data_IF_454210439851
#
_entry.id   IF_454210439851
#
_cell.length_a   1.000
_cell.length_b   1.000
_cell.length_c   1.000
_cell.angle_alpha   90.00
_cell.angle_beta   90.00
_cell.angle_gamma   90.00
#
_symmetry.space_group_name_H-M   'P 1'
#
loop_
_entity.id
_entity.type
_entity.pdbx_description
1 polymer ?
#
# COMPACT_ATOMS: atom_id res chain seq x y z
N UNK A 1 25.60 -1.68 12.19
CA UNK A 1 25.78 -0.84 11.34
C UNK A 1 26.45 0.37 12.20
N UNK A 2 25.74 1.12 12.95
CA UNK A 2 25.70 2.17 12.98
C UNK A 2 27.52 2.71 14.10
N UNK A 3 27.69 1.52 14.55
CA UNK A 3 28.82 1.75 15.65
C UNK A 3 30.03 1.22 14.39
N UNK A 4 29.98 0.17 13.22
CA UNK A 4 30.60 0.61 12.43
C UNK A 4 31.51 1.94 11.68
N UNK A 5 30.44 2.64 11.54
CA UNK A 5 30.15 3.90 11.04
C UNK A 5 30.37 5.59 11.44
N UNK A 6 30.54 5.67 12.57
CA UNK A 6 30.68 6.58 13.53
C UNK A 6 30.90 6.26 15.62
N UNK A 7 30.69 5.10 15.57
CA UNK A 7 30.64 4.77 16.79
C UNK A 7 29.62 5.27 17.93
N UNK A 8 29.69 5.69 18.76
CA UNK A 8 28.80 5.98 19.38
C UNK A 8 28.08 7.47 19.04
N UNK A 9 28.81 8.33 18.41
CA UNK A 9 28.55 9.48 17.80
C UNK A 9 27.50 9.33 16.58
N UNK A 10 27.23 7.71 15.91
CA UNK A 10 26.21 8.21 15.15
C UNK A 10 24.77 7.77 15.95
N UNK A 11 25.05 6.68 16.88
CA UNK A 11 24.34 5.86 17.60
C UNK A 11 23.41 7.26 18.19
N UNK A 12 24.02 8.27 18.89
CA UNK A 12 23.64 9.70 19.52
C UNK A 12 22.83 10.01 18.77
N UNK A 13 23.43 10.59 17.45
CA UNK A 13 22.44 10.93 16.10
C UNK A 13 21.44 10.34 16.03
N UNK A 14 21.45 9.26 15.54
CA UNK A 14 19.90 8.81 15.44
C UNK A 14 19.07 8.79 16.74
N UNK A 15 19.34 8.76 18.22
CA UNK A 15 18.24 9.20 18.84
C UNK A 15 17.64 10.40 18.71
N UNK A 16 18.86 11.65 18.43
CA UNK A 16 18.27 12.69 17.96
C UNK A 16 17.58 13.15 16.70
N UNK A 17 17.86 12.15 15.75
CA UNK A 17 16.91 12.36 14.87
C UNK A 17 16.93 10.86 14.17
N UNK A 18 15.28 10.20 14.71
CA UNK A 18 15.43 8.68 14.37
C UNK A 18 14.90 8.67 12.79
N UNK A 19 15.42 7.15 12.20
CA UNK A 19 14.80 7.17 11.12
C UNK A 19 13.14 7.53 10.92
N UNK A 20 12.77 8.02 9.88
CA UNK A 20 11.16 8.25 9.41
C UNK A 20 10.82 7.06 9.03
N UNK A 21 11.22 6.46 8.29
CA UNK A 21 10.37 4.77 7.94
C UNK A 21 11.11 3.69 8.16
N UNK A 22 10.57 2.57 8.38
CA UNK A 22 11.46 1.09 8.27
C UNK A 22 12.02 1.08 7.16
N UNK A 23 11.79 1.42 5.80
CA UNK A 23 12.62 1.82 5.22
C UNK A 23 13.93 2.51 4.88
N UNK A 24 14.09 3.29 5.96
CA UNK A 24 15.39 3.97 6.43
C UNK A 24 16.26 2.99 7.10
N UNK A 25 15.51 1.87 7.89
CA UNK A 25 15.87 1.22 8.86
C UNK A 25 16.51 -0.01 7.66
N UNK A 26 16.12 -0.63 7.33
CA UNK A 26 16.40 -1.29 6.29
C UNK A 26 17.69 -1.26 5.37
N UNK A 27 17.66 0.29 5.04
CA UNK A 27 18.23 0.66 3.89
C UNK A 27 19.34 1.96 4.52
N UNK A 28 20.21 1.22 5.45
CA UNK A 28 20.55 2.79 5.48
C UNK A 28 21.37 3.50 5.59
N UNK A 29 21.75 3.72 4.22
CA UNK A 29 22.43 4.59 2.79
C UNK A 29 21.27 5.46 2.79
N UNK A 30 19.60 4.99 3.21
CA UNK A 30 18.89 6.02 2.73
C UNK A 30 18.28 7.16 3.92
N UNK A 31 19.29 6.52 5.23
CA UNK A 31 19.16 7.48 6.09
C UNK A 31 20.22 8.82 6.39
N UNK A 32 21.96 7.93 6.00
CA UNK A 32 22.76 8.64 6.50
C UNK A 32 23.06 9.60 5.25
N UNK A 33 22.71 9.46 4.18
CA UNK A 33 23.39 10.36 2.24
C UNK A 33 22.81 11.82 3.58
N UNK A 34 23.86 12.70 3.21
CA UNK A 34 23.72 14.12 3.82
C UNK A 34 22.68 15.09 3.08
N UNK A 35 22.88 14.70 1.51
CA UNK A 35 22.36 15.61 0.52
C UNK A 35 21.31 14.72 0.31
N UNK A 36 20.51 13.17 0.32
CA UNK A 36 19.72 12.92 -0.29
C UNK A 36 19.21 11.64 1.04
N UNK A 37 18.72 12.27 2.28
CA UNK A 37 18.13 11.49 2.98
C UNK A 37 16.62 10.99 2.34
N UNK A 38 16.18 10.13 1.83
CA UNK A 38 14.89 9.55 1.58
C UNK A 38 13.58 9.83 2.84
N UNK A 39 13.04 10.79 2.15
CA UNK A 39 11.87 10.96 3.10
C UNK A 39 10.39 10.19 2.56
N UNK A 40 9.67 9.73 3.58
CA UNK A 40 8.52 9.13 3.11
C UNK A 40 7.92 9.49 2.27
N UNK A 41 7.04 9.30 1.48
CA UNK A 41 5.82 10.29 1.24
C UNK A 41 4.38 10.07 1.97
N UNK A 42 4.02 11.37 2.51
CA UNK A 42 2.89 10.80 3.64
C UNK A 42 1.94 11.26 2.80
N UNK A 43 1.02 9.95 2.68
CA UNK A 43 -0.33 9.85 2.21
C UNK A 43 -1.73 10.54 3.06
N UNK A 44 -2.15 11.42 2.74
CA UNK A 44 -3.51 11.60 3.25
C UNK A 44 -4.72 11.20 2.23
N UNK A 45 -5.31 10.18 3.11
CA UNK A 45 -6.67 9.83 1.93
C UNK A 45 -8.03 10.73 2.18
N UNK A 46 -8.37 10.54 1.04
CA UNK A 46 -9.73 11.61 0.98
C UNK A 46 -10.69 11.51 1.57
N UNK A 47 -11.80 12.49 1.92
CA UNK A 47 -12.67 12.25 2.42
C UNK A 47 -13.92 10.68 1.89
N UNK A 48 -13.98 9.43 2.52
CA UNK A 48 -14.30 8.62 2.26
C UNK A 48 -15.61 8.65 2.62
N UNK A 49 -15.82 9.09 4.10
CA UNK A 49 -17.63 9.00 5.06
C UNK A 49 -18.37 9.63 4.26
N UNK A 50 -18.08 10.11 2.77
CA UNK A 50 -19.74 10.65 1.95
C UNK A 50 -19.56 9.73 1.33
N UNK A 51 -18.77 8.54 0.89
CA UNK A 51 -19.61 7.02 0.25
C UNK A 51 -20.03 6.39 1.19
N UNK A 52 -19.10 5.99 1.74
CA UNK A 52 -19.45 4.87 2.39
C UNK A 52 -20.68 4.99 3.90
N UNK A 53 -20.88 6.29 3.92
CA UNK A 53 -22.56 6.66 4.75
C UNK A 53 -22.48 6.27 6.43
N UNK A 54 -23.24 6.39 6.92
CA UNK A 54 -23.27 6.05 8.15
C UNK A 54 -23.28 5.07 8.76
N UNK A 55 -23.29 3.99 7.95
CA UNK A 55 -23.34 2.47 8.33
C UNK A 55 -21.25 2.22 8.79
N UNK A 56 -21.29 2.94 8.18
CA UNK A 56 -19.33 2.80 8.35
C UNK A 56 -18.81 3.23 9.40
N UNK A 57 -17.65 2.69 10.52
CA UNK A 57 -17.39 3.77 11.37
C UNK A 57 -16.04 3.17 11.56
N UNK A 58 -14.91 4.25 11.26
CA UNK A 58 -13.38 4.21 10.87
C UNK A 58 -12.86 3.62 12.58
N UNK A 59 -12.32 2.69 12.59
CA UNK A 59 -11.72 1.75 13.57
C UNK A 59 -10.34 2.66 14.03
N UNK A 60 -9.40 2.72 13.24
CA UNK A 60 -8.19 3.36 12.71
C UNK A 60 -7.38 3.48 11.45
N UNK A 61 -6.58 4.41 11.71
CA UNK A 61 -5.65 4.30 10.46
C UNK A 61 -4.44 4.28 10.60
N UNK A 62 -3.33 3.85 10.65
CA UNK A 62 -1.93 4.14 10.61
C UNK A 62 -1.24 3.67 9.16
N UNK A 63 0.19 3.51 8.84
CA UNK A 63 1.27 2.93 7.73
C UNK A 63 1.62 1.81 8.41
N UNK A 64 2.07 0.98 7.06
CA UNK A 64 2.80 -0.19 7.51
C UNK A 64 4.54 0.14 7.15
N UNK A 65 4.71 0.30 6.20
CA UNK A 65 5.87 0.76 5.94
C UNK A 65 6.44 -0.48 4.91
N UNK A 66 7.92 -0.25 4.69
CA UNK A 66 8.63 -1.28 4.16
C UNK A 66 8.79 -3.07 4.84
N UNK A 67 8.67 -2.72 6.03
CA UNK A 67 9.59 -3.87 6.76
C UNK A 67 7.84 -4.38 7.13
N UNK A 68 7.41 -4.01 7.16
CA UNK A 68 5.77 -5.12 7.49
C UNK A 68 5.07 -5.41 6.19
N UNK A 69 5.66 -4.41 5.22
CA UNK A 69 5.06 -5.18 3.62
C UNK A 69 5.51 -6.32 3.16
N UNK A 70 7.15 -6.62 3.58
CA UNK A 70 8.11 -7.08 3.06
C UNK A 70 7.89 -8.83 4.17
N UNK A 71 7.36 -8.51 5.22
CA UNK A 71 7.08 -9.63 6.36
C UNK A 71 5.38 -9.92 5.62
N UNK A 72 4.62 -9.40 5.08
CA UNK A 72 3.49 -9.54 5.06
C UNK A 72 3.63 -10.63 3.86
N UNK A 73 4.06 -10.59 2.73
CA UNK A 73 4.59 -10.71 1.25
C UNK A 73 5.84 -11.97 1.17
N UNK A 74 6.44 -12.44 2.47
CA UNK A 74 7.19 -13.27 2.20
C UNK A 74 7.22 -14.31 1.39
N UNK A 75 6.02 -15.14 1.29
CA UNK A 75 5.90 -16.40 0.82
C UNK A 75 5.49 -15.75 -0.87
N UNK A 76 5.36 -14.07 -1.44
CA UNK A 76 5.40 -13.52 -2.38
C UNK A 76 6.55 -12.86 -2.99
N UNK A 77 8.33 -13.35 -2.85
CA UNK A 77 9.07 -12.53 -2.87
C UNK A 77 9.00 -11.05 -2.04
N UNK A 78 8.64 -11.30 -0.87
CA UNK A 78 8.39 -9.96 0.19
C UNK A 78 9.84 -9.22 0.17
N UNK A 79 10.69 -9.71 -0.53
CA UNK A 79 12.30 -8.21 -0.34
C UNK A 79 12.15 -7.74 -1.56
N UNK A 80 11.51 -8.11 -3.07
CA UNK A 80 11.27 -7.79 -4.29
C UNK A 80 10.13 -6.90 -4.83
N UNK A 81 9.41 -7.42 -3.79
CA UNK A 81 7.91 -6.71 -3.54
C UNK A 81 7.53 -5.40 -2.64
N UNK A 82 8.18 -4.90 -1.78
CA UNK A 82 8.82 -4.32 -0.69
C UNK A 82 9.53 -3.03 -1.08
N UNK A 83 10.58 -3.56 -2.10
CA UNK A 83 11.81 -2.56 -2.56
C UNK A 83 10.87 -1.72 -3.29
N UNK A 84 11.26 -0.15 -3.09
CA UNK A 84 10.97 0.78 -3.21
C UNK A 84 9.61 1.49 -2.93
N UNK A 85 9.22 1.25 -2.11
CA UNK A 85 8.32 1.72 -1.09
C UNK A 85 8.61 3.40 -0.56
N UNK A 86 7.85 4.24 -0.59
CA UNK A 86 7.95 5.53 -1.13
C UNK A 86 7.12 5.81 0.62
N UNK A 87 5.88 5.57 0.85
CA UNK A 87 4.94 5.51 1.15
C UNK A 87 3.49 5.10 1.43
N UNK A 88 2.83 4.86 2.09
CA UNK A 88 1.31 4.47 2.22
C UNK A 88 0.79 4.84 3.67
N UNK A 89 -0.64 4.67 3.33
CA UNK A 89 -1.70 4.62 4.10
C UNK A 89 -3.57 3.73 4.35
N UNK A 90 -3.28 3.50 5.34
CA UNK A 90 -4.29 2.19 5.72
C UNK A 90 -5.17 2.98 6.46
N UNK A 91 -6.57 2.41 6.35
CA UNK A 91 -7.59 2.73 7.61
C UNK A 91 -8.34 1.74 7.49
N UNK A 92 -9.12 1.21 8.56
CA UNK A 92 -9.91 -0.11 8.58
C UNK A 92 -11.34 0.62 9.31
N UNK A 93 -12.26 0.34 8.79
CA UNK A 93 -13.70 0.36 8.92
C UNK A 93 -14.39 -0.78 9.45
N UNK A 94 -15.39 -0.18 10.21
CA UNK A 94 -16.61 -1.91 10.74
C UNK A 94 -18.08 -1.24 10.40
N UNK A 95 -18.63 -1.91 9.81
CA UNK A 95 -19.89 -1.26 10.02
C UNK A 95 -20.97 -2.13 10.90
N UNK A 96 -22.29 -1.62 10.73
CA UNK A 96 -23.21 -1.94 11.75
C UNK A 96 -23.44 -3.56 12.30
N UNK A 97 -22.68 -3.82 11.02
CA UNK A 97 -22.77 -5.82 11.09
C UNK A 97 -21.38 -6.28 11.79
N UNK A 98 -20.81 -5.40 12.27
CA UNK A 98 -19.48 -6.01 12.75
C UNK A 98 -18.43 -6.29 11.20
N UNK A 99 -19.02 -6.21 10.24
CA UNK A 99 -18.13 -6.44 9.07
C UNK A 99 -17.08 -5.31 9.46
N UNK A 100 -15.42 -6.02 9.06
CA UNK A 100 -14.48 -5.13 8.79
C UNK A 100 -14.40 -5.04 7.24
N UNK A 101 -13.83 -3.85 6.99
CA UNK A 101 -13.42 -2.94 5.52
C UNK A 101 -12.33 -2.48 5.39
N UNK A 102 -11.19 -2.61 4.78
CA UNK A 102 -9.90 -2.01 4.48
C UNK A 102 -10.12 -1.41 3.34
N UNK A 103 -9.11 -0.47 3.83
CA UNK A 103 -8.64 0.84 2.52
C UNK A 103 -7.57 1.09 2.74
N UNK A 104 -6.65 1.00 1.74
CA UNK A 104 -5.06 0.95 1.61
C UNK A 104 -4.45 1.71 0.47
N UNK A 105 -3.71 2.62 0.68
CA UNK A 105 -3.35 3.32 -0.45
C UNK A 105 -1.38 3.49 -0.47
N UNK A 106 -1.36 3.39 -0.96
CA UNK A 106 0.32 2.94 -1.53
C UNK A 106 1.22 3.56 -2.82
N UNK A 107 2.16 4.36 -2.63
CA UNK A 107 3.36 4.76 -3.84
C UNK A 107 4.39 4.38 -3.51
N UNK A 108 5.21 4.73 -4.69
CA UNK A 108 6.44 3.82 -4.68
C UNK A 108 7.55 4.45 -5.85
N UNK A 109 8.83 3.81 -5.68
CA UNK A 109 9.71 5.13 -6.11
C UNK A 109 9.41 4.65 -7.77
N UNK A 110 8.96 3.75 -8.37
CA UNK A 110 8.68 3.54 -9.75
C UNK A 110 7.08 3.06 -10.05
N UNK A 111 6.32 3.26 -11.07
CA UNK A 111 5.86 2.10 -11.80
C UNK A 111 6.28 0.90 -11.64
N UNK A 112 7.57 0.57 -11.74
CA UNK A 112 7.79 -0.52 -11.84
C UNK A 112 7.56 -1.19 -10.37
N UNK A 113 8.33 -1.05 -9.13
CA UNK A 113 8.26 -1.00 -8.27
C UNK A 113 6.69 -1.28 -7.48
N UNK A 114 5.87 -0.19 -8.06
CA UNK A 114 4.33 -0.51 -7.67
C UNK A 114 3.75 -1.71 -8.36
N UNK A 115 3.80 -1.95 -9.64
CA UNK A 115 3.59 -3.18 -10.25
C UNK A 115 4.25 -4.86 -9.41
N UNK A 116 5.20 -4.43 -9.44
CA UNK A 116 5.82 -6.10 -8.49
C UNK A 116 5.26 -5.83 -7.11
N UNK A 117 4.67 -5.07 -6.51
CA UNK A 117 4.06 -5.51 -5.37
C UNK A 117 2.64 -5.48 -5.42
N UNK A 118 2.15 -5.22 -6.87
CA UNK A 118 0.80 -5.10 -6.47
C UNK A 118 0.22 -6.65 -7.31
N UNK A 119 1.11 -7.26 -8.09
CA UNK A 119 0.78 -8.64 -8.33
C UNK A 119 1.60 -9.33 -7.20
N UNK A 120 2.32 -9.13 -6.32
CA UNK A 120 2.78 -9.97 -5.22
C UNK A 120 1.43 -10.26 -4.48
N UNK A 121 0.67 -9.01 -4.12
CA UNK A 121 -0.32 -8.64 -3.24
C UNK A 121 -1.65 -9.14 -3.69
N UNK A 122 -2.16 -9.37 -4.83
CA UNK A 122 -2.97 -10.18 -5.73
C UNK A 122 -2.83 -11.69 -5.24
N UNK A 123 -1.65 -12.08 -5.21
CA UNK A 123 -1.49 -13.79 -5.05
C UNK A 123 -1.44 -13.95 -3.92
N UNK A 124 -1.20 -12.94 -2.92
CA UNK A 124 -1.44 -13.01 -1.62
C UNK A 124 -2.74 -13.19 -1.31
N UNK A 125 -3.55 -12.56 -1.80
CA UNK A 125 -4.74 -11.84 -1.75
C UNK A 125 -5.89 -12.75 -1.85
N UNK A 126 -5.17 -13.75 -2.89
CA UNK A 126 -6.20 -15.25 -3.89
C UNK A 126 -5.84 -15.78 -2.90
N UNK A 127 -4.82 -15.89 -2.08
CA UNK A 127 -5.06 -17.52 -1.43
C UNK A 127 -5.57 -17.12 -0.38
N UNK A 128 -5.79 -16.12 0.22
CA UNK A 128 -6.42 -16.01 1.35
C UNK A 128 -7.88 -16.24 1.20
N UNK A 129 -8.43 -15.50 -0.14
CA UNK A 129 -9.99 -15.67 -0.39
C UNK A 129 -10.52 -16.94 -0.95
N UNK A 130 -9.53 -17.76 -1.88
CA UNK A 130 -9.89 -18.72 -2.57
C UNK A 130 -8.69 -19.82 -2.45
N UNK A 131 -8.34 -20.66 -1.08
CA UNK A 131 -7.28 -21.52 -0.66
C UNK A 131 -7.65 -22.71 -1.16
N UNK A 132 -6.14 -22.77 -2.24
CA UNK A 132 -6.60 -24.38 -3.36
C UNK A 132 -7.50 -23.96 -4.66
N UNK A 133 -8.10 -22.59 -4.68
CA UNK A 133 -8.55 -22.13 -5.87
C UNK A 133 -8.24 -22.34 -7.50
N UNK A 134 -8.05 -22.75 -8.28
CA UNK A 134 -7.01 -21.62 -9.39
C UNK A 134 -6.92 -20.31 -9.52
N UNK A 135 -6.12 -19.62 -9.45
CA UNK A 135 -5.83 -18.40 -10.49
C UNK A 135 -7.14 -17.75 -11.34
N UNK A 136 -8.21 -18.19 -11.33
CA UNK A 136 -8.86 -17.00 -12.30
C UNK A 136 -8.92 -15.55 -12.12
N UNK A 137 -7.98 -15.16 -12.90
CA UNK A 137 -7.94 -13.74 -13.19
C UNK A 137 -9.05 -13.42 -14.18
N UNK A 138 -10.05 -12.72 -13.92
CA UNK A 138 -11.21 -12.06 -14.78
C UNK A 138 -10.18 -11.25 -14.86
N UNK A 139 -9.00 -11.21 -15.54
CA UNK A 139 -8.42 -10.00 -16.47
C UNK A 139 -9.33 -9.13 -17.58
N UNK A 140 -9.93 -8.78 -17.14
CA UNK A 140 -10.51 -7.59 -18.27
C UNK A 140 -9.27 -6.77 -18.47
N UNK A 141 -8.45 -7.40 -19.68
CA UNK A 141 -7.69 -6.76 -20.40
C UNK A 141 -7.93 -5.26 -20.89
N UNK A 142 -7.76 -4.46 -20.40
CA UNK A 142 -8.44 -3.23 -20.94
C UNK A 142 -7.99 -2.83 -22.63
N UNK A 143 -8.83 -3.08 -23.62
CA UNK A 143 -8.37 -3.47 -24.82
C UNK A 143 -7.57 -1.94 -25.18
N UNK A 144 -6.05 -2.31 -25.61
CA UNK A 144 -5.17 -1.18 -26.15
C UNK A 144 -5.86 0.14 -26.74
N UNK A 145 -5.28 0.79 -25.20
CA UNK A 145 -5.61 2.57 -25.66
C UNK A 145 -4.21 2.63 -24.42
N UNK A 146 -3.15 3.58 -25.37
CA UNK A 146 -1.92 4.64 -24.93
C UNK A 146 -1.15 3.56 -24.20
N UNK A 147 0.39 3.74 -24.91
CA UNK A 147 1.29 3.63 -23.95
C UNK A 147 1.75 4.14 -22.47
N UNK A 148 0.92 4.64 -21.63
CA UNK A 148 0.96 5.41 -20.26
C UNK A 148 -0.15 5.33 -19.74
N UNK A 149 -1.00 3.96 -19.95
CA UNK A 149 -1.91 3.44 -18.78
C UNK A 149 -1.71 1.86 -18.48
N UNK A 150 -0.79 1.38 -17.92
CA UNK A 150 -1.13 -0.33 -17.45
C UNK A 150 -1.39 -0.10 -15.96
N UNK A 151 -2.53 -0.29 -15.93
CA UNK A 151 -3.89 -0.20 -15.03
C UNK A 151 -4.06 -2.01 -15.04
N UNK A 152 -3.66 -2.45 -14.42
CA UNK A 152 -4.23 -3.91 -14.22
C UNK A 152 -4.90 -3.89 -12.85
N UNK A 153 -6.33 -3.46 -12.88
CA UNK A 153 -7.11 -3.66 -11.56
C UNK A 153 -7.76 -5.43 -11.95
N UNK A 154 -7.65 -5.59 -10.60
CA UNK A 154 -7.96 -7.18 -10.43
C UNK A 154 -9.63 -7.00 -9.47
N UNK A 155 -10.39 -7.43 -9.19
CA UNK A 155 -11.89 -7.34 -8.54
C UNK A 155 -12.17 -8.66 -8.60
N UNK A 156 -12.82 -9.43 -7.57
CA UNK A 156 -13.41 -10.24 -7.00
C UNK A 156 -14.29 -10.39 -5.62
N UNK A 157 -15.44 -11.02 -6.51
CA UNK A 157 -16.34 -11.03 -4.92
C UNK A 157 -16.54 -12.37 -4.48
N UNK A 158 -16.69 -12.26 -3.02
CA UNK A 158 -16.72 -13.22 -2.38
C UNK A 158 -17.45 -13.13 -1.21
N UNK A 159 -18.59 -14.44 -0.80
CA UNK A 159 -20.00 -13.78 0.11
C UNK A 159 -19.92 -12.27 0.25
N UNK A 160 -20.77 -11.88 -1.04
CA UNK A 160 -20.81 -10.60 -1.83
C UNK A 160 -20.07 -9.30 -0.94
N UNK A 161 -19.03 -9.68 -1.12
CA UNK A 161 -17.93 -8.40 -0.42
C UNK A 161 -16.79 -9.04 -1.86
N UNK A 162 -16.29 -7.43 -1.78
CA UNK A 162 -15.59 -7.39 -3.21
C UNK A 162 -13.82 -6.98 -2.12
N UNK A 163 -12.96 -7.09 -3.36
CA UNK A 163 -11.90 -7.42 -3.10
C UNK A 163 -10.89 -6.99 -4.01
N UNK A 164 -10.14 -5.97 -3.87
CA UNK A 164 -10.01 -5.24 -5.17
C UNK A 164 -8.79 -4.66 -5.21
N UNK A 165 -7.40 -4.48 -6.04
CA UNK A 165 -6.39 -4.26 -6.29
C UNK A 165 -6.17 -3.34 -7.68
N UNK A 166 -5.84 -1.96 -7.72
CA UNK A 166 -5.99 -1.22 -8.64
C UNK A 166 -4.31 -0.82 -8.67
N UNK A 167 -3.59 -0.48 -9.83
CA UNK A 167 -2.64 0.21 -10.02
C UNK A 167 -2.56 1.71 -10.71
N UNK A 168 -2.48 2.60 -10.41
CA UNK A 168 -2.26 3.92 -11.53
C UNK A 168 -0.62 4.25 -11.16
N UNK A 169 0.28 4.31 -12.13
CA UNK A 169 1.46 4.66 -12.38
C UNK A 169 2.21 4.41 -10.78
N UNK A 170 2.64 4.96 -9.92
CA UNK A 170 3.32 4.65 -8.92
C UNK A 170 2.24 4.45 -7.88
N UNK A 171 1.20 4.13 -7.62
CA UNK A 171 0.64 4.20 -6.96
C UNK A 171 -0.44 2.83 -7.09
N UNK A 172 -0.71 2.63 -5.81
CA UNK A 172 -1.54 1.10 -5.31
C UNK A 172 -2.34 1.03 -4.54
N UNK A 173 -3.50 1.03 -4.96
CA UNK A 173 -4.44 1.30 -4.06
C UNK A 173 -5.14 -0.60 -3.24
N UNK A 174 -5.81 -0.64 -2.85
CA UNK A 174 -5.85 -1.96 -1.98
C UNK A 174 -7.48 -1.66 -1.14
N UNK A 175 -8.94 -2.32 -1.73
CA UNK A 175 -9.46 -2.02 -0.84
C UNK A 175 -10.58 -3.47 -0.44
N UNK A 176 -10.76 -4.09 0.59
CA UNK A 176 -11.17 -5.23 0.79
C UNK A 176 -12.20 -4.98 1.38
N UNK A 177 -13.17 -5.96 1.57
CA UNK A 177 -14.73 -6.07 2.85
C UNK A 177 -15.45 -5.08 2.00
N UNK A 178 -15.64 -4.68 1.64
CA UNK A 178 -16.94 -3.67 0.90
C UNK A 178 -17.96 -4.35 0.45
N UNK A 179 -18.73 -3.79 -0.05
CA UNK A 179 -19.94 -4.29 -1.14
C UNK A 179 -19.38 -3.43 -2.56
N UNK A 180 -19.63 -4.38 -3.65
CA UNK A 180 -18.87 -3.69 -4.94
C UNK A 180 -19.45 -2.28 -5.33
N UNK A 181 -20.90 -1.53 -4.73
CA UNK A 181 -20.89 -0.24 -5.57
C UNK A 181 -20.32 0.55 -4.61
N UNK A 182 -19.80 0.35 -3.63
CA UNK A 182 -18.65 1.21 -2.38
C UNK A 182 -17.74 0.89 -2.64
N UNK A 183 -17.13 -0.65 -3.25
CA UNK A 183 -15.57 -0.51 -3.84
C UNK A 183 -15.32 0.16 -5.28
N UNK A 184 -16.60 0.46 -5.67
CA UNK A 184 -16.14 1.11 -7.11
C UNK A 184 -16.23 2.74 -6.72
N UNK A 185 -17.09 3.23 -5.88
CA UNK A 185 -17.06 4.37 -5.20
C UNK A 185 -15.58 4.77 -4.51
N UNK A 186 -15.27 4.19 -3.88
CA UNK A 186 -13.89 4.32 -3.06
C UNK A 186 -12.82 4.62 -4.26
N UNK A 187 -13.04 3.50 -5.30
CA UNK A 187 -11.87 3.53 -6.40
C UNK A 187 -11.72 4.99 -6.57
N UNK A 188 -13.01 5.58 -7.51
CA UNK A 188 -13.43 6.52 -8.05
C UNK A 188 -12.26 7.61 -7.58
N UNK A 189 -11.97 8.20 -5.99
CA UNK A 189 -12.07 8.58 -5.24
C UNK A 189 -10.36 8.48 -4.33
N UNK A 190 -9.97 6.77 -4.29
CA UNK A 190 -8.62 6.87 -3.34
C UNK A 190 -7.68 7.43 -3.97
N UNK A 191 -7.55 7.70 -5.67
CA UNK A 191 -6.44 8.35 -6.21
C UNK A 191 -6.19 9.20 -6.30
N UNK A 192 -7.38 10.26 -5.48
CA UNK A 192 -7.11 11.64 -5.20
C UNK A 192 -6.47 12.06 -3.89
N UNK A 193 -5.66 10.88 -3.09
CA UNK A 193 -5.01 11.04 -1.68
C UNK A 193 -3.42 12.09 -2.02
N UNK A 194 -3.73 13.21 -0.97
CA UNK A 194 -2.64 13.93 -1.24
C UNK A 194 -1.69 13.54 -1.38
N UNK A 195 -0.18 13.94 -1.73
CA UNK A 195 0.94 13.22 -0.94
C UNK A 195 1.96 14.91 -0.78
N UNK A 196 2.29 14.56 0.41
CA UNK A 196 3.24 15.21 1.40
C UNK A 196 4.38 14.50 1.41
N UNK A 197 5.27 15.54 0.80
CA UNK A 197 6.92 15.50 1.07
C UNK A 197 7.41 16.37 2.44
N UNK A 198 7.69 15.95 3.36
CA UNK A 198 8.19 16.97 4.44
C UNK A 198 9.64 17.02 3.72
N UNK A 199 9.84 18.52 4.13
CA UNK A 199 11.26 19.04 3.31
C UNK A 199 12.36 18.41 4.24
#
# INVERSE_FOLDING_TARGET
HLTNRGKWIAVNEAFRKPPSSTEQILHPEKYYHPLHRDVPTRLVLPDLVSVLGSSWKELGRNVLGEFQIKTLLVKQHGDESAAGWDGDRYVVYENTDGQLGLIWMTTWDSAKDAKEFAVSYREFLHKKISPGGPLETSLDEPALSTKDQIAADSHWIVEQRAFHVAQRRRDVAIIEGFSESETQAIVGRIFQSQKIIDP
#
